data_IF_523996831340
#
_entry.id   IF_523996831340
#
_cell.length_a   1.000
_cell.length_b   1.000
_cell.length_c   1.000
_cell.angle_alpha   90.00
_cell.angle_beta   90.00
_cell.angle_gamma   90.00
#
_symmetry.space_group_name_H-M   'P 1'
#
loop_
_entity.id
_entity.type
_entity.pdbx_description
1 polymer ?
#
# COMPACT_ATOMS: atom_id res chain seq x y z
N UNK A 1 2.04 -16.93 -20.18
CA UNK A 1 1.91 -16.29 -19.67
C UNK A 1 2.67 -16.63 -18.19
N UNK A 2 3.55 -17.48 -17.82
CA UNK A 2 3.51 -18.36 -16.99
C UNK A 2 5.04 -18.96 -15.93
N UNK A 3 5.45 -17.74 -15.48
CA UNK A 3 6.86 -18.20 -14.57
C UNK A 3 7.68 -16.95 -13.66
N UNK A 4 7.04 -15.50 -14.00
CA UNK A 4 7.64 -14.13 -13.55
C UNK A 4 6.72 -14.15 -13.01
N UNK A 5 5.07 -13.83 -12.99
CA UNK A 5 4.24 -13.18 -12.05
C UNK A 5 4.05 -14.11 -11.03
N UNK A 6 4.50 -15.49 -10.78
CA UNK A 6 4.24 -16.21 -9.43
C UNK A 6 5.01 -16.05 -8.39
N UNK A 7 6.13 -15.68 -8.63
CA UNK A 7 7.41 -15.58 -7.75
C UNK A 7 7.50 -14.46 -6.88
N UNK A 8 7.07 -12.83 -7.65
CA UNK A 8 6.56 -11.78 -7.50
C UNK A 8 5.31 -11.57 -6.03
N UNK A 9 4.49 -12.59 -7.01
CA UNK A 9 3.17 -12.70 -6.36
C UNK A 9 3.32 -13.54 -4.90
N UNK A 10 4.14 -14.65 -4.84
CA UNK A 10 4.45 -15.48 -3.52
C UNK A 10 5.17 -14.39 -2.87
N UNK A 11 6.49 -13.37 -2.91
CA UNK A 11 7.09 -12.96 -2.24
C UNK A 11 5.75 -11.42 -1.69
N UNK A 12 5.21 -10.94 -2.92
CA UNK A 12 4.21 -9.80 -2.36
C UNK A 12 3.48 -10.17 -1.12
N UNK A 13 2.52 -11.57 -1.61
CA UNK A 13 1.75 -12.02 -0.65
C UNK A 13 2.05 -12.74 0.98
N UNK A 14 3.70 -13.09 0.49
CA UNK A 14 4.34 -13.52 1.83
C UNK A 14 5.10 -12.31 2.74
N UNK A 15 5.58 -11.14 1.80
CA UNK A 15 5.94 -10.03 2.85
C UNK A 15 4.39 -9.22 3.30
N UNK A 16 3.25 -9.45 2.94
CA UNK A 16 2.69 -8.79 3.56
C UNK A 16 1.72 -9.25 4.19
N UNK A 17 1.83 -10.45 4.15
CA UNK A 17 0.70 -11.65 4.87
C UNK A 17 1.48 -12.47 5.65
N UNK A 18 2.74 -12.79 5.87
CA UNK A 18 3.42 -13.73 6.63
C UNK A 18 4.15 -12.57 8.42
N UNK A 19 4.23 -13.34 9.19
CA UNK A 19 4.41 -12.77 10.18
C UNK A 19 5.50 -11.91 10.26
N UNK A 20 5.63 -10.89 10.67
CA UNK A 20 7.01 -9.71 10.85
C UNK A 20 8.05 -10.66 11.77
N UNK A 21 7.40 -11.28 12.44
CA UNK A 21 8.59 -12.17 13.28
C UNK A 21 7.64 -13.19 13.87
N UNK A 22 8.45 -14.32 14.60
CA UNK A 22 7.49 -16.13 15.11
C UNK A 22 6.44 -15.53 15.93
N UNK A 23 5.16 -15.00 15.60
CA UNK A 23 3.97 -14.87 16.13
C UNK A 23 3.71 -13.34 16.11
N UNK A 24 4.44 -12.24 15.72
CA UNK A 24 4.24 -10.95 15.22
C UNK A 24 2.66 -10.77 13.83
N UNK A 25 2.42 -9.79 14.40
CA UNK A 25 1.03 -9.09 12.71
C UNK A 25 1.85 -9.34 11.86
N UNK A 26 1.24 -9.66 10.96
CA UNK A 26 1.71 -9.31 9.26
C UNK A 26 1.61 -7.94 9.15
N UNK A 27 1.93 -7.58 7.90
CA UNK A 27 1.89 -6.27 7.50
C UNK A 27 0.79 -5.58 7.52
N UNK A 28 -0.19 -6.51 6.40
CA UNK A 28 -2.01 -6.35 6.41
C UNK A 28 -2.45 -5.96 7.71
N UNK A 29 -2.48 -6.74 8.81
CA UNK A 29 -2.78 -6.21 10.07
C UNK A 29 -2.09 -4.84 10.89
N UNK A 30 -1.17 -4.83 10.73
CA UNK A 30 -0.31 -3.49 11.04
C UNK A 30 -0.97 -2.46 9.81
N UNK A 31 -1.08 -2.36 8.81
CA UNK A 31 -1.58 -1.37 8.24
C UNK A 31 -3.38 -1.44 8.22
N UNK A 32 -3.69 -2.23 8.48
CA UNK A 32 -5.38 -2.29 8.60
C UNK A 32 -5.89 -1.66 10.39
N UNK A 33 -4.51 -2.03 11.14
CA UNK A 33 -5.02 -1.67 12.64
C UNK A 33 -5.89 -0.44 13.16
N UNK A 34 -6.69 -0.61 13.55
CA UNK A 34 -7.88 0.30 13.72
C UNK A 34 -8.83 0.66 12.84
N UNK A 35 -8.98 0.26 11.77
CA UNK A 35 -10.13 0.03 10.84
C UNK A 35 -10.64 -1.63 10.97
N UNK A 36 -11.55 -1.52 11.79
CA UNK A 36 -12.78 -2.62 12.12
C UNK A 36 -13.93 -1.66 12.28
N UNK A 37 -14.94 -1.45 10.96
CA UNK A 37 -16.00 -1.21 11.41
C UNK A 37 -17.22 -1.25 12.83
N UNK A 38 -17.53 -0.24 13.16
CA UNK A 38 -17.79 -0.53 14.31
C UNK A 38 -19.50 -1.58 14.00
N UNK A 39 -19.81 -2.39 14.03
CA UNK A 39 -20.34 -2.95 13.64
C UNK A 39 -22.01 -2.70 13.81
N UNK A 40 -22.55 -2.44 12.65
CA UNK A 40 -24.09 -1.83 12.82
C UNK A 40 -24.03 -0.04 12.39
N UNK A 41 -23.20 0.17 12.16
CA UNK A 41 -23.69 1.81 11.49
C UNK A 41 -23.23 2.02 9.75
N UNK A 42 -24.74 2.35 9.19
CA UNK A 42 -24.59 2.14 8.00
C UNK A 42 -24.07 3.40 7.57
N UNK A 43 -22.93 2.70 6.67
CA UNK A 43 -22.16 4.44 6.37
C UNK A 43 -22.56 4.79 4.69
N UNK A 44 -22.97 5.73 4.54
CA UNK A 44 -23.25 6.55 3.20
C UNK A 44 -22.15 6.59 2.77
N UNK A 45 -22.29 6.04 1.52
CA UNK A 45 -20.66 6.12 0.80
C UNK A 45 -20.74 7.78 0.24
N UNK A 46 -21.39 8.63 -0.11
CA UNK A 46 -21.87 9.63 -0.80
C UNK A 46 -21.56 10.37 0.49
N UNK A 47 -21.63 10.28 1.62
CA UNK A 47 -21.13 11.61 2.46
C UNK A 47 -20.08 10.98 3.11
N UNK A 48 -19.59 9.92 2.95
CA UNK A 48 -17.99 9.94 3.35
C UNK A 48 -17.01 9.89 2.10
N UNK A 49 -17.28 9.53 1.15
CA UNK A 49 -16.52 10.66 -0.25
C UNK A 49 -17.05 12.20 -0.12
N UNK A 50 -18.13 12.86 0.12
CA UNK A 50 -17.88 13.78 0.13
C UNK A 50 -16.42 14.92 1.89
N UNK A 51 -16.76 13.53 2.90
CA UNK A 51 -16.51 14.36 3.88
C UNK A 51 -14.43 13.98 3.66
N UNK A 52 -13.99 13.08 3.06
CA UNK A 52 -12.43 12.56 2.21
C UNK A 52 -12.12 13.46 1.46
N UNK A 53 -12.73 14.28 0.47
CA UNK A 53 -12.71 14.99 -0.55
C UNK A 53 -12.27 16.83 -0.16
N UNK A 54 -12.59 16.76 1.16
CA UNK A 54 -12.61 18.08 2.43
C UNK A 54 -11.42 18.12 3.37
N UNK A 55 -10.72 16.70 2.80
CA UNK A 55 -9.28 16.37 3.95
C UNK A 55 -9.52 15.73 5.05
N UNK A 56 -10.56 15.36 5.47
CA UNK A 56 -10.99 14.31 6.46
C UNK A 56 -10.51 12.89 6.30
N UNK A 57 -9.27 13.18 7.03
CA UNK A 57 -8.09 11.77 7.33
C UNK A 57 -8.88 10.99 7.21
N UNK A 58 -9.63 10.82 8.48
CA UNK A 58 -10.49 9.64 8.96
C UNK A 58 -11.29 8.82 8.07
N UNK A 59 -11.54 9.50 7.16
CA UNK A 59 -12.94 9.43 5.82
C UNK A 59 -11.82 8.87 4.93
N UNK A 60 -10.77 9.81 4.20
CA UNK A 60 -9.49 8.99 3.71
C UNK A 60 -9.19 7.65 4.10
N UNK A 61 -8.61 7.37 5.27
CA UNK A 61 -8.19 5.85 5.67
C UNK A 61 -9.55 5.24 5.62
N UNK A 62 -11.15 5.35 5.82
CA UNK A 62 -11.69 4.55 6.06
C UNK A 62 -12.50 4.40 4.38
N UNK A 63 -12.26 4.99 3.17
CA UNK A 63 -12.23 4.72 2.02
C UNK A 63 -10.76 3.72 1.67
N UNK A 64 -9.62 3.88 1.85
CA UNK A 64 -8.43 3.38 1.09
C UNK A 64 -9.09 1.66 2.04
N UNK A 65 -8.77 1.85 3.13
CA UNK A 65 -9.17 0.64 3.98
C UNK A 65 -10.54 -0.18 2.99
N UNK A 66 -11.47 -0.03 2.88
CA UNK A 66 -12.87 -0.38 2.10
C UNK A 66 -11.83 -1.22 0.80
N UNK A 67 -11.49 -0.34 0.46
CA UNK A 67 -10.87 -0.70 -1.12
C UNK A 67 -10.18 -1.76 -1.33
N UNK A 68 -9.49 -1.68 -0.19
CA UNK A 68 -8.39 -2.82 0.24
C UNK A 68 -8.95 -3.81 0.37
N UNK A 69 -10.05 -4.09 1.42
CA UNK A 69 -10.91 -4.79 1.44
C UNK A 69 -11.52 -5.75 0.73
N UNK A 70 -12.11 -4.98 0.09
CA UNK A 70 -12.95 -5.01 -1.69
C UNK A 70 -12.29 -5.85 -2.58
N UNK A 71 -11.00 -5.39 -2.77
CA UNK A 71 -9.85 -6.41 -3.76
C UNK A 71 -9.74 -7.30 -3.49
N UNK A 72 -9.07 -7.71 -1.95
CA UNK A 72 -9.25 -8.76 -1.13
C UNK A 72 -9.99 -9.53 -1.21
N UNK A 73 -11.57 -9.33 -1.22
CA UNK A 73 -12.79 -10.39 -0.94
C UNK A 73 -13.04 -10.99 -1.90
N UNK A 74 -12.18 -11.23 -3.69
CA UNK A 74 -12.39 -12.35 -4.46
C UNK A 74 -14.05 -12.18 -4.77
N UNK A 75 -15.03 -10.92 -4.56
CA UNK A 75 -16.01 -10.87 -4.93
C UNK A 75 -16.31 -10.61 -6.54
N UNK A 76 -17.73 -11.38 -7.27
CA UNK A 76 -17.33 -11.55 -8.53
C UNK A 76 -17.38 -10.70 -9.22
N UNK A 77 -18.01 -9.25 -8.86
CA UNK A 77 -18.06 -8.24 -9.71
C UNK A 77 -17.54 -7.03 -9.25
N UNK A 78 -15.98 -7.12 -8.51
CA UNK A 78 -15.26 -6.58 -8.24
C UNK A 78 -13.72 -6.62 -8.95
N UNK A 79 -13.31 -5.84 -9.98
CA UNK A 79 -12.16 -5.90 -10.27
C UNK A 79 -10.76 -5.17 -9.46
N UNK A 80 -10.35 -6.23 -8.93
CA UNK A 80 -9.04 -5.97 -7.61
C UNK A 80 -8.19 -4.82 -8.18
N UNK A 81 -7.77 -4.41 -9.05
CA UNK A 81 -6.86 -3.19 -9.56
C UNK A 81 -7.60 -2.18 -10.31
N UNK A 82 -8.87 -1.80 -10.52
CA UNK A 82 -9.74 -0.69 -10.24
C UNK A 82 -9.68 -0.56 -8.56
N UNK A 83 -10.21 -1.26 -8.13
CA UNK A 83 -10.35 -1.13 -6.48
C UNK A 83 -9.19 -0.01 -6.08
N UNK A 84 -8.47 -0.84 -5.90
CA UNK A 84 -6.89 -0.06 -5.39
C UNK A 84 -6.36 0.74 -6.00
N UNK A 85 -6.89 0.90 -7.32
CA UNK A 85 -6.35 2.49 -8.18
C UNK A 85 -7.27 3.45 -7.52
N UNK A 86 -8.33 3.42 -7.32
CA UNK A 86 -9.15 4.22 -7.10
C UNK A 86 -9.04 4.76 -5.08
N UNK A 87 -9.11 3.49 -4.55
CA UNK A 87 -8.35 3.75 -2.73
C UNK A 87 -7.22 3.99 -2.63
N UNK A 88 -6.01 3.85 -3.65
CA UNK A 88 -4.60 4.19 -3.78
C UNK A 88 -4.95 6.12 -3.52
N UNK A 89 -6.21 6.71 -4.49
CA UNK A 89 -5.90 7.88 -4.64
C UNK A 89 -6.34 8.67 -2.78
N UNK A 90 -7.11 8.16 -2.14
CA UNK A 90 -7.44 8.14 -1.04
C UNK A 90 -6.32 7.79 0.00
N UNK A 91 -5.44 6.86 -0.09
CA UNK A 91 -4.34 6.47 0.92
C UNK A 91 -3.46 7.39 0.48
N UNK A 92 -3.16 7.94 -0.41
CA UNK A 92 -1.98 9.08 -0.67
C UNK A 92 -2.56 10.23 0.24
N UNK A 93 -3.83 10.66 0.05
CA UNK A 93 -3.93 11.74 0.46
C UNK A 93 -3.91 11.53 2.44
N UNK A 94 -4.51 10.52 2.22
CA UNK A 94 -4.37 10.56 4.40
C UNK A 94 -2.57 10.02 4.20
N UNK A 95 -2.03 9.59 3.51
CA UNK A 95 -0.91 9.70 3.74
C UNK A 95 0.51 10.86 3.84
N UNK A 96 -0.32 12.17 3.28
CA UNK A 96 0.05 13.58 3.07
C UNK A 96 0.14 14.15 4.07
N UNK A 97 -1.05 14.01 4.58
CA UNK A 97 -1.56 14.71 6.30
C UNK A 97 -1.04 13.94 7.17
N UNK A 98 -0.60 12.71 7.27
CA UNK A 98 -1.08 11.78 8.14
C UNK A 98 0.83 11.16 8.71
N UNK A 99 0.58 10.12 9.10
CA UNK A 99 1.47 9.75 10.01
C UNK A 99 2.42 8.04 9.51
N UNK A 100 3.44 7.56 9.75
CA UNK A 100 3.86 6.27 9.27
C UNK A 100 2.76 5.04 8.65
N UNK A 101 1.78 4.99 9.39
CA UNK A 101 1.07 3.59 9.14
C UNK A 101 0.41 4.26 8.11
N UNK A 102 -0.24 5.51 7.59
CA UNK A 102 -0.62 5.41 6.44
C UNK A 102 0.03 5.68 4.99
N UNK A 103 1.42 6.03 4.92
CA UNK A 103 2.49 5.70 4.20
C UNK A 103 2.94 4.33 3.93
N UNK A 104 2.53 3.53 4.95
CA UNK A 104 2.84 2.15 4.84
C UNK A 104 1.28 1.27 3.99
N UNK A 105 0.29 2.08 4.39
CA UNK A 105 -1.00 1.82 3.72
C UNK A 105 -0.82 2.13 2.59
N UNK A 106 -0.41 3.08 1.83
CA UNK A 106 -0.18 3.39 0.41
C UNK A 106 0.55 2.33 -0.22
N UNK A 107 2.34 1.94 0.34
CA UNK A 107 3.07 0.98 -0.03
C UNK A 107 2.56 -0.87 -0.19
N UNK A 108 1.51 -0.62 0.38
CA UNK A 108 0.59 -2.35 0.71
C UNK A 108 -0.16 -2.05 -0.16
N UNK A 109 -0.80 -0.71 -0.58
CA UNK A 109 -1.82 -1.11 -1.31
C UNK A 109 -1.22 -0.75 -3.17
N UNK A 110 -0.39 -0.16 -3.03
CA UNK A 110 0.88 -0.09 -4.46
C UNK A 110 1.47 -1.56 -4.75
N UNK A 111 2.27 -2.18 -3.76
CA UNK A 111 2.68 -3.35 -4.14
C UNK A 111 1.58 -4.60 -4.49
N UNK A 112 0.14 -4.59 -3.86
CA UNK A 112 -1.33 -5.41 -4.25
C UNK A 112 -1.49 -4.56 -6.05
N UNK A 113 -1.58 -3.80 -6.18
CA UNK A 113 -1.64 -3.21 -7.30
C UNK A 113 -0.84 -3.78 -8.51
N UNK A 114 0.45 -3.44 -8.32
CA UNK A 114 1.37 -3.78 -8.93
C UNK A 114 1.15 -5.51 -9.54
N UNK A 115 0.67 -6.17 -9.14
CA UNK A 115 0.50 -7.75 -8.90
C UNK A 115 -0.47 -7.94 -10.39
N UNK A 116 -1.34 -6.98 -10.49
CA UNK A 116 -2.32 -7.13 -11.41
C UNK A 116 -2.06 -6.34 -12.73
N UNK A 117 -0.92 -5.82 -12.98
CA UNK A 117 -0.68 -4.86 -13.67
C UNK A 117 1.32 -5.16 -14.62
N UNK A 118 1.41 -5.15 -15.70
CA UNK A 118 3.03 -5.14 -16.25
C UNK A 118 3.23 -4.10 -17.15
N UNK A 119 4.69 -4.30 -17.48
CA UNK A 119 5.05 -3.60 -17.94
C UNK A 119 5.94 -1.66 -17.13
N UNK A 120 5.13 -0.98 -18.23
CA UNK A 120 5.33 0.36 -17.46
C UNK A 120 4.76 0.84 -16.23
N UNK A 121 3.47 0.44 -16.09
CA UNK A 121 2.55 0.57 -14.81
C UNK A 121 3.18 0.08 -13.69
N UNK A 122 3.16 -1.47 -13.90
CA UNK A 122 4.06 -2.10 -12.77
C UNK A 122 5.17 -1.61 -12.11
N UNK A 123 6.07 -1.07 -13.20
CA UNK A 123 7.03 -0.81 -12.94
C UNK A 123 6.92 0.80 -11.94
N UNK A 124 6.07 1.75 -12.67
CA UNK A 124 6.01 3.38 -11.81
C UNK A 124 5.40 2.47 -10.62
N UNK A 125 4.17 1.64 -10.05
CA UNK A 125 4.00 1.33 -8.91
C UNK A 125 5.26 0.56 -8.07
N UNK A 126 5.59 -0.41 -8.49
CA UNK A 126 6.37 -0.40 -7.03
C UNK A 126 7.61 0.50 -7.35
N UNK A 127 8.02 1.29 -8.02
CA UNK A 127 9.22 2.21 -7.81
C UNK A 127 8.45 2.99 -6.55
N UNK A 128 7.50 3.43 -6.62
CA UNK A 128 6.37 3.95 -5.97
C UNK A 128 6.80 3.68 -4.14
N UNK A 129 6.93 2.56 -4.70
CA UNK A 129 6.20 1.24 -2.77
C UNK A 129 7.65 1.42 -1.98
N UNK A 130 8.64 1.18 -3.27
CA UNK A 130 9.92 1.17 -2.67
C UNK A 130 10.60 2.34 -2.22
N UNK A 131 10.19 3.81 -3.06
CA UNK A 131 10.67 5.09 -2.53
C UNK A 131 9.97 5.51 -1.18
N UNK A 132 9.00 5.22 -1.21
CA UNK A 132 8.24 5.40 0.08
C UNK A 132 8.20 4.45 1.01
N UNK A 133 8.89 2.95 1.01
CA UNK A 133 9.38 2.65 1.76
C UNK A 133 10.94 2.67 2.36
N UNK A 134 11.58 3.36 1.48
CA UNK A 134 12.76 3.78 1.65
C UNK A 134 13.12 5.11 2.90
N UNK A 135 11.87 5.65 2.58
CA UNK A 135 11.24 6.80 3.39
C UNK A 135 10.96 6.83 4.84
N UNK A 136 10.17 5.41 4.78
CA UNK A 136 9.93 5.31 6.35
C UNK A 136 11.43 4.23 6.71
N UNK A 137 12.22 3.29 6.40
CA UNK A 137 12.91 3.11 7.14
C UNK A 137 13.72 3.90 7.32
N UNK A 138 14.80 4.90 6.74
CA UNK A 138 15.50 6.36 7.07
C UNK A 138 14.76 6.99 7.91
N UNK A 139 13.18 7.26 8.51
CA UNK A 139 12.80 7.55 9.36
C UNK A 139 12.89 7.04 10.84
N UNK A 140 12.54 7.71 12.06
CA UNK A 140 12.90 7.57 13.26
C UNK A 140 11.51 7.24 13.78
N UNK A 141 10.57 5.66 13.30
CA UNK A 141 9.18 5.59 13.47
C UNK A 141 9.16 3.92 13.89
N UNK A 142 7.71 3.91 14.37
CA UNK A 142 7.86 1.91 14.49
C UNK A 142 7.66 1.36 13.04
N UNK A 143 8.11 1.82 12.34
CA UNK A 143 7.75 1.11 10.44
C UNK A 143 9.00 0.64 10.27
N UNK A 144 9.89 2.32 11.20
CA UNK A 144 11.36 2.23 10.33
C UNK A 144 11.90 0.94 10.22
N UNK A 145 12.50 -0.52 11.13
CA UNK A 145 12.84 -1.56 10.87
C UNK A 145 12.59 -2.58 10.21
N UNK A 146 11.15 -2.76 10.05
CA UNK A 146 10.14 -3.36 9.27
C UNK A 146 9.96 -2.64 7.66
N UNK A 147 10.15 -1.55 6.97
CA UNK A 147 10.51 -1.18 6.27
C UNK A 147 12.15 -1.33 5.56
N UNK A 148 13.01 -1.24 6.34
CA UNK A 148 14.38 -1.88 6.03
C UNK A 148 14.21 -2.88 5.80
N UNK A 149 13.63 -3.93 6.46
CA UNK A 149 13.88 -5.95 6.38
C UNK A 149 12.93 -5.75 4.75
N UNK A 150 11.84 -5.34 4.79
CA UNK A 150 10.94 -5.03 3.71
C UNK A 150 11.98 -4.66 2.29
N UNK A 151 12.97 -3.58 2.05
CA UNK A 151 13.55 -2.96 1.17
C UNK A 151 14.49 -3.87 1.21
N UNK A 152 15.60 -4.81 2.19
CA UNK A 152 16.33 -5.93 2.07
C UNK A 152 15.62 -7.22 1.26
N UNK A 153 14.63 -7.69 1.48
CA UNK A 153 13.92 -8.65 0.60
C UNK A 153 13.26 -8.15 -0.77
N UNK A 154 13.50 -6.90 -1.09
CA UNK A 154 13.09 -6.33 -2.67
C UNK A 154 14.29 -6.04 -2.97
N UNK A 155 15.64 -5.52 -2.72
CA UNK A 155 16.84 -5.39 -3.30
C UNK A 155 17.59 -6.23 -4.18
N UNK A 156 17.47 -7.71 -3.30
CA UNK A 156 17.87 -8.90 -4.33
C UNK A 156 16.78 -9.48 -5.43
N UNK A 157 15.66 -9.08 -5.54
CA UNK A 157 14.77 -9.77 -6.75
C UNK A 157 14.30 -9.10 -7.51
N UNK A 158 13.92 -7.16 -7.60
CA UNK A 158 13.70 -6.55 -8.68
C UNK A 158 14.36 -6.14 -9.38
N UNK A 159 13.88 -6.22 -10.38
CA UNK A 159 14.58 -5.53 -12.29
C UNK A 159 15.05 -4.07 -11.63
N UNK A 160 15.95 -3.96 -12.34
CA UNK A 160 16.65 -2.39 -12.24
C UNK A 160 16.05 -1.45 -12.87
N UNK A 161 15.27 -1.47 -13.48
CA UNK A 161 13.97 -0.92 -13.80
C UNK A 161 12.82 -0.26 -13.23
N UNK A 162 12.60 -1.21 -11.69
CA UNK A 162 12.21 -0.73 -10.62
C UNK A 162 12.57 0.02 -9.93
N UNK A 163 14.00 -0.43 -9.36
CA UNK A 163 15.08 0.68 -8.85
C UNK A 163 15.38 1.82 -9.31
N UNK A 164 15.71 2.02 -10.53
CA UNK A 164 15.62 3.35 -11.21
C UNK A 164 14.05 4.12 -10.82
N UNK A 165 13.19 3.50 -10.72
CA UNK A 165 11.84 4.32 -10.98
C UNK A 165 12.00 4.75 -9.35
N UNK A 166 12.17 3.90 -8.43
CA UNK A 166 12.19 3.95 -6.68
C UNK A 166 13.12 5.57 -6.91
N UNK A 167 14.29 5.33 -7.15
CA UNK A 167 14.98 6.90 -7.13
C UNK A 167 13.89 7.78 -7.61
N UNK A 168 13.29 8.13 -8.92
CA UNK A 168 13.05 9.35 -9.61
C UNK A 168 11.29 9.69 -8.19
N UNK A 169 11.26 8.42 -8.02
CA UNK A 169 9.95 8.65 -7.52
C UNK A 169 10.43 9.24 -5.57
N UNK A 170 11.43 9.14 -5.36
CA UNK A 170 11.98 9.36 -3.80
C UNK A 170 12.54 10.96 -4.12
N UNK A 171 12.94 11.12 -5.27
CA UNK A 171 13.26 12.46 -5.22
C UNK A 171 12.05 13.29 -5.55
N UNK A 172 11.24 12.54 -6.14
CA UNK A 172 9.82 13.84 -6.05
C UNK A 172 9.50 13.71 -4.75
N UNK A 173 9.46 13.03 -3.88
CA UNK A 173 8.64 12.80 -2.57
C UNK A 173 9.71 14.08 -1.32
N UNK A 174 10.67 13.98 -1.64
CA UNK A 174 11.52 14.46 -0.75
C UNK A 174 11.00 16.28 -1.12
N UNK A 175 11.12 16.28 -2.68
CA UNK A 175 10.92 17.90 -2.99
C UNK A 175 10.00 18.25 -2.35
N UNK A 176 8.49 17.62 -1.64
CA UNK A 176 7.30 17.91 -1.26
C UNK A 176 7.15 17.99 0.31
N UNK A 177 8.20 17.38 1.13
CA UNK A 177 8.36 17.76 2.91
C UNK A 177 9.22 19.52 2.55
#
# INVERSE_FOLDING_TARGET
MTAVSDVCARVAQAAIFEPLSEGGPCFYEVATRGSFYSEGEEVDPVVLIARAAKGDIAAQREISDMALHLALSGAENVDPFVTLSEGLMTARMAASQGQAPDEMRVVVMLSLASFWTTGESAADLTGEALARLELLADGDNAYSEPAAQLLAAYADREPAEYLERAKLYRARLVETE
#
